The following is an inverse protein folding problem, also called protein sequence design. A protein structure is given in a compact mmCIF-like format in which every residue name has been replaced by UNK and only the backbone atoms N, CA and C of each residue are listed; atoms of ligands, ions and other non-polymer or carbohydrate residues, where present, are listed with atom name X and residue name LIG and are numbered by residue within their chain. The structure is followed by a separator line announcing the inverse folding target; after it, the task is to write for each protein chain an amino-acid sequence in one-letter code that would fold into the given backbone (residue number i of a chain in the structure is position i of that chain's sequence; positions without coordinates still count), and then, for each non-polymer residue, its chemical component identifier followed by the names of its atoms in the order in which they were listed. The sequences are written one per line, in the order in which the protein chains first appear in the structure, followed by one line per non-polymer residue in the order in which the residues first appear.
data_IF_188428628392
#
_entry.id   IF_188428628392
#
_cell.length_a   1.000
_cell.length_b   1.000
_cell.length_c   1.000
_cell.angle_alpha   90.00
_cell.angle_beta   90.00
_cell.angle_gamma   90.00
#
_symmetry.space_group_name_H-M   'P 1'
#
loop_
_entity.id
_entity.type
_entity.pdbx_description
1 polymer ?
#
# COMPACT_ATOMS: atom_id res chain seq x y z
N UNK A 1 -9.06 -9.25 5.98
CA UNK A 1 -8.61 -7.86 5.67
C UNK A 1 -8.74 -7.08 6.30
N UNK A 2 -7.46 -5.96 6.39
CA UNK A 2 -6.90 -4.99 7.81
C UNK A 2 -6.25 -3.91 6.88
N UNK A 3 -6.02 -2.95 8.06
CA UNK A 3 -5.37 -1.79 7.59
C UNK A 3 -4.12 -1.59 7.41
N UNK A 4 -3.30 -1.65 6.28
CA UNK A 4 -1.84 -1.58 6.44
C UNK A 4 -1.16 0.11 5.38
N UNK A 5 0.11 -0.18 5.23
CA UNK A 5 0.60 0.87 4.98
C UNK A 5 0.76 1.10 3.40
N UNK A 6 0.52 1.81 3.15
CA UNK A 6 0.71 2.04 1.16
C UNK A 6 2.16 1.79 1.31
N UNK A 7 2.86 3.35 1.79
CA UNK A 7 4.58 2.93 1.77
C UNK A 7 5.08 2.08 3.29
N UNK A 8 5.56 0.69 3.21
CA UNK A 8 6.16 0.05 4.08
C UNK A 8 6.86 0.77 4.88
N UNK A 9 6.61 0.45 6.45
CA UNK A 9 7.26 1.59 7.52
C UNK A 9 8.56 0.96 7.38
N UNK A 10 9.19 -0.12 6.95
CA UNK A 10 10.53 -0.40 7.24
C UNK A 10 11.21 0.51 5.64
N UNK A 11 10.41 0.84 5.22
CA UNK A 11 11.27 2.13 4.25
C UNK A 11 10.78 3.34 4.58
N UNK A 12 10.68 3.79 5.85
CA UNK A 12 9.48 5.23 6.33
C UNK A 12 8.48 6.04 6.25
N UNK A 13 7.58 4.49 5.35
CA UNK A 13 5.64 5.12 5.68
C UNK A 13 5.79 5.41 6.95
N UNK A 14 5.39 6.13 7.42
CA UNK A 14 4.03 6.80 8.54
C UNK A 14 2.71 6.49 8.50
N UNK A 15 2.39 6.87 10.00
CA UNK A 15 0.81 6.08 10.26
C UNK A 15 -0.50 7.41 9.67
N UNK A 16 0.15 7.93 8.78
CA UNK A 16 -0.92 9.13 8.38
C UNK A 16 -2.23 8.52 7.16
N UNK A 17 -3.20 8.94 7.81
CA UNK A 17 -4.31 8.45 6.71
C UNK A 17 -4.02 8.20 5.00
N UNK A 18 -3.00 8.84 4.24
CA UNK A 18 -2.63 9.23 3.15
C UNK A 18 -1.57 7.93 2.60
N UNK A 19 -1.00 7.35 3.97
CA UNK A 19 -0.15 6.18 3.92
C UNK A 19 -1.29 4.95 4.18
N UNK A 20 -2.68 5.24 4.69
CA UNK A 20 -2.95 3.69 5.18
C UNK A 20 -4.25 3.31 4.02
N UNK A 21 -4.28 2.32 3.79
CA UNK A 21 -4.74 1.22 2.98
C UNK A 21 -5.35 0.43 3.25
N UNK A 22 -6.68 -0.57 2.74
CA UNK A 22 -7.50 -1.61 3.38
C UNK A 22 -6.65 -2.81 2.20
N UNK A 23 -6.38 -4.09 2.81
CA UNK A 23 -5.62 -5.06 2.37
C UNK A 23 -5.51 -5.93 3.27
N UNK A 24 -5.27 -7.46 2.38
CA UNK A 24 -4.97 -8.53 3.23
C UNK A 24 -3.77 -8.76 3.50
N UNK A 25 -3.15 -9.51 4.57
CA UNK A 25 -1.87 -9.60 4.76
C UNK A 25 -0.92 -10.57 3.39
N UNK A 26 -1.11 -11.54 3.24
CA UNK A 26 -0.55 -12.10 2.00
C UNK A 26 -0.15 -10.88 1.17
N UNK A 27 -1.37 -9.74 0.62
CA UNK A 27 -0.70 -8.83 -0.58
C UNK A 27 0.13 -7.63 -0.14
N UNK A 28 0.03 -7.40 1.24
CA UNK A 28 0.54 -7.23 2.37
C UNK A 28 2.26 -7.17 2.73
N UNK A 29 2.29 -8.33 2.78
CA UNK A 29 3.89 -8.96 2.97
C UNK A 29 4.16 -8.82 1.16
N UNK A 30 3.40 -9.29 0.61
CA UNK A 30 4.32 -9.47 -1.23
C UNK A 30 4.65 -8.09 -1.38
N UNK A 31 4.18 -7.20 -1.72
CA UNK A 31 4.21 -5.84 -1.31
C UNK A 31 5.53 -5.14 -1.20
N UNK A 32 5.98 -5.89 0.21
CA UNK A 32 6.85 -5.11 0.94
C UNK A 32 8.34 -6.04 0.67
N UNK A 33 8.13 -7.01 -0.06
CA UNK A 33 9.04 -7.44 -0.94
C UNK A 33 9.85 -6.90 -2.06
N UNK A 34 8.58 -5.96 -2.25
CA UNK A 34 9.62 -5.24 -3.98
C UNK A 34 8.33 -4.00 -3.93
N UNK A 35 8.45 -3.16 -2.77
CA UNK A 35 7.68 -1.96 -2.49
C UNK A 35 8.29 -0.86 -3.50
N UNK A 36 7.92 -0.32 -4.91
CA UNK A 36 8.17 0.73 -5.63
C UNK A 36 6.99 1.34 -6.35
N UNK A 37 6.99 2.61 -5.56
CA UNK A 37 5.56 3.83 -5.50
C UNK A 37 4.78 3.47 -7.05
N UNK A 38 5.44 3.46 -7.80
CA UNK A 38 4.86 3.64 -9.43
C UNK A 38 4.86 2.12 -9.85
N UNK A 39 5.62 1.08 -9.36
CA UNK A 39 5.56 -0.31 -9.87
C UNK A 39 4.02 -0.83 -10.25
N UNK A 40 3.49 -1.45 -11.46
CA UNK A 40 2.30 -1.67 -11.64
C UNK A 40 2.23 -2.80 -10.69
N UNK A 41 2.98 -3.57 -9.99
CA UNK A 41 2.90 -4.97 -8.51
C UNK A 41 2.29 -3.71 -7.24
N UNK A 42 2.08 -2.53 -6.80
CA UNK A 42 2.06 -2.08 -5.77
C UNK A 42 0.39 -2.23 -5.41
N UNK A 43 0.04 -2.24 -4.35
CA UNK A 43 -1.39 -2.25 -4.15
C UNK A 43 -1.94 -0.81 -4.38
N UNK A 44 -2.70 -0.76 -4.82
CA UNK A 44 -3.45 0.35 -5.32
C UNK A 44 -4.25 1.34 -4.12
N UNK A 45 -3.70 2.66 -3.97
CA UNK A 45 -4.18 3.72 -3.08
C UNK A 45 -5.74 4.19 -3.15
N UNK A 46 -6.64 4.55 -3.09
CA UNK A 46 -7.84 5.00 -2.78
C UNK A 46 -7.94 6.18 -2.97
N UNK A 47 -6.92 7.05 -2.59
CA UNK A 47 -7.03 8.56 -2.92
C UNK A 47 -5.70 8.89 -4.19
N UNK A 48 -5.09 7.96 -4.41
CA UNK A 48 -3.71 8.46 -5.67
C UNK A 48 -4.18 7.86 -6.89
N UNK A 49 -4.83 6.39 -7.04
CA UNK A 49 -5.55 5.47 -8.00
C UNK A 49 -6.36 5.94 -7.98
N UNK A 50 -6.43 5.72 -9.96
CA UNK A 50 -7.91 6.13 -10.31
C UNK A 50 -8.59 4.67 -10.62
N UNK A 51 -9.28 4.17 -9.09
CA UNK A 51 -9.66 3.38 -9.07
C UNK A 51 -11.83 3.88 -9.90
N UNK A 52 -11.81 4.30 -10.55
CA UNK A 52 -12.85 4.45 -11.00
C UNK A 52 -13.85 3.17 -11.46
N UNK A 53 -14.83 2.63 -11.64
CA UNK A 53 -15.93 1.70 -11.65
C UNK A 53 -15.72 1.98 -13.30
#
# INVERSE_FOLDING_TARGET
MTVDHFLPRSLGGDDSLDNLIYCCHACNEFKGDYWQPNSPRRILHPLRDAIAS
#
